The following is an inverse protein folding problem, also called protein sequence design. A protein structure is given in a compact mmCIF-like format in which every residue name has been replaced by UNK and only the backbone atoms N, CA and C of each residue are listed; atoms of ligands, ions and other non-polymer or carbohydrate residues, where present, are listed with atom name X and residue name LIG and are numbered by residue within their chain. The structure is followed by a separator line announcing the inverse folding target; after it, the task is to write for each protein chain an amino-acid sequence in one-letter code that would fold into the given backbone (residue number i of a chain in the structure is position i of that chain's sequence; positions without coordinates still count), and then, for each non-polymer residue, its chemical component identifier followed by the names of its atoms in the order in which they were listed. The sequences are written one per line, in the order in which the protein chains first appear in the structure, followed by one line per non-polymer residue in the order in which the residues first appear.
data_IF_503487874607
#
_entry.id   IF_503487874607
#
_cell.length_a   1.000
_cell.length_b   1.000
_cell.length_c   1.000
_cell.angle_alpha   90.00
_cell.angle_beta   90.00
_cell.angle_gamma   90.00
#
_symmetry.space_group_name_H-M   'P 1'
#
loop_
_entity.id
_entity.type
_entity.pdbx_description
1 polymer ?
#
# COMPACT_ATOMS: atom_id res chain seq x y z
N UNK A 1 -3.41 -2.44 48.88
CA UNK A 1 -3.38 -1.95 47.49
C UNK A 1 -3.82 -3.26 47.01
N UNK A 2 -5.14 -4.33 46.70
CA UNK A 2 -4.99 -4.97 46.28
C UNK A 2 -4.82 -4.80 44.65
N UNK A 3 -3.50 -6.33 44.38
CA UNK A 3 -3.40 -6.26 43.34
C UNK A 3 -4.19 -6.46 42.47
N UNK A 4 -4.94 -5.86 41.05
CA UNK A 4 -6.02 -5.77 40.10
C UNK A 4 -5.37 -7.26 38.91
N UNK A 5 -4.11 -8.04 39.34
CA UNK A 5 -3.98 -9.16 38.85
C UNK A 5 -4.12 -10.61 38.93
N UNK A 6 -5.23 -11.27 38.81
CA UNK A 6 -5.13 -12.41 39.41
C UNK A 6 -3.46 -13.06 39.63
N UNK A 7 -3.27 -14.03 40.55
CA UNK A 7 -1.97 -14.33 40.89
C UNK A 7 -1.63 -15.62 40.04
N UNK A 8 -3.00 -16.36 39.68
CA UNK A 8 -2.89 -17.47 38.58
C UNK A 8 -3.55 -17.18 37.04
N UNK A 9 -2.32 -17.44 36.50
CA UNK A 9 -2.89 -17.43 35.02
C UNK A 9 -3.95 -18.38 34.61
N UNK A 10 -5.06 -17.90 33.82
CA UNK A 10 -6.20 -18.60 33.27
C UNK A 10 -5.74 -19.92 31.99
N UNK A 11 -6.32 -20.45 31.48
CA UNK A 11 -5.81 -21.17 29.97
C UNK A 11 -5.90 -20.08 28.95
N UNK A 12 -5.18 -20.17 28.66
CA UNK A 12 -4.49 -18.86 27.32
C UNK A 12 -4.05 -17.33 27.88
N UNK A 13 -3.68 -17.91 29.54
CA UNK A 13 -2.78 -16.32 29.75
C UNK A 13 -1.52 -16.85 29.72
N UNK A 14 -0.76 -15.72 29.77
CA UNK A 14 0.98 -15.81 29.70
C UNK A 14 1.60 -14.97 30.89
N UNK A 15 1.77 -15.54 32.01
CA UNK A 15 2.55 -15.05 33.14
C UNK A 15 3.69 -14.15 32.59
N UNK A 16 3.70 -12.87 32.48
CA UNK A 16 5.02 -12.58 32.33
C UNK A 16 5.48 -11.57 33.45
N UNK A 17 6.50 -12.33 34.28
CA UNK A 17 7.59 -11.97 35.36
C UNK A 17 8.27 -10.94 35.58
N UNK A 18 8.80 -10.52 34.25
CA UNK A 18 9.57 -9.14 33.84
C UNK A 18 9.24 -8.86 32.93
N UNK A 19 8.77 -7.20 32.51
CA UNK A 19 9.23 -6.47 31.60
C UNK A 19 9.76 -7.13 30.33
N UNK A 20 9.21 -7.63 29.01
CA UNK A 20 10.24 -7.92 27.86
C UNK A 20 11.16 -6.74 27.51
N UNK A 21 12.30 -7.28 26.82
CA UNK A 21 13.01 -6.16 26.22
C UNK A 21 12.80 -5.79 24.69
N UNK A 22 12.49 -4.67 24.70
CA UNK A 22 11.45 -4.28 23.38
C UNK A 22 12.40 -3.79 22.29
N UNK A 23 13.72 -3.64 22.52
CA UNK A 23 14.61 -3.68 21.62
C UNK A 23 14.99 -4.89 20.71
N UNK A 24 14.37 -6.31 21.53
CA UNK A 24 14.53 -7.40 20.41
C UNK A 24 13.64 -7.98 20.40
N UNK A 25 13.16 -7.38 19.24
CA UNK A 25 12.24 -7.86 18.37
C UNK A 25 11.58 -8.81 17.87
N UNK A 26 12.43 -9.72 17.50
CA UNK A 26 12.52 -11.32 17.02
C UNK A 26 12.58 -11.91 18.39
N UNK A 27 12.45 -12.06 19.33
CA UNK A 27 12.72 -12.32 20.48
C UNK A 27 10.83 -12.17 20.60
N UNK A 28 10.41 -10.79 20.71
CA UNK A 28 8.65 -10.38 21.41
C UNK A 28 7.86 -11.16 20.09
N UNK A 29 7.96 -11.13 18.93
CA UNK A 29 7.63 -11.80 18.14
C UNK A 29 7.54 -13.55 18.10
N UNK A 30 8.14 -14.37 19.05
CA UNK A 30 7.89 -15.87 18.48
C UNK A 30 6.81 -16.13 19.89
N UNK A 31 6.03 -17.55 19.42
CA UNK A 31 5.10 -18.26 20.33
C UNK A 31 3.97 -17.42 20.57
N UNK A 32 3.58 -16.30 19.66
CA UNK A 32 2.32 -16.22 19.72
C UNK A 32 1.14 -16.95 19.79
N UNK A 33 0.03 -16.20 20.43
CA UNK A 33 -1.48 -16.91 20.68
C UNK A 33 -2.37 -16.14 19.86
N UNK A 34 -2.82 -16.21 18.32
CA UNK A 34 -3.71 -15.46 17.99
C UNK A 34 -5.46 -15.20 18.51
N UNK A 35 -5.48 -13.81 19.00
CA UNK A 35 -6.75 -13.78 19.71
C UNK A 35 -7.83 -13.59 18.86
N UNK A 36 -7.49 -12.47 17.84
CA UNK A 36 -8.79 -12.02 17.03
C UNK A 36 -8.45 -11.60 15.94
N UNK A 37 -8.97 -11.22 14.38
CA UNK A 37 -8.46 -10.54 13.43
C UNK A 37 -9.21 -9.46 13.30
N UNK A 38 -8.82 -8.37 13.18
CA UNK A 38 -9.95 -6.80 12.58
C UNK A 38 -10.07 -6.53 11.76
N UNK A 39 -10.83 -6.07 10.87
CA UNK A 39 -11.34 -5.61 9.48
C UNK A 39 -11.49 -3.81 9.69
N UNK A 40 -10.66 -3.27 9.46
CA UNK A 40 -10.33 -1.78 9.27
C UNK A 40 -10.93 -1.19 7.62
N UNK A 41 -11.32 0.06 7.99
CA UNK A 41 -11.50 0.51 6.39
C UNK A 41 -11.72 2.16 6.84
N UNK A 42 -10.98 2.53 5.79
CA UNK A 42 -11.10 4.28 5.55
C UNK A 42 -11.76 4.05 4.48
N UNK A 43 -12.60 4.91 4.72
CA UNK A 43 -13.82 5.11 3.87
C UNK A 43 -13.97 6.32 2.77
N UNK A 44 -13.91 5.94 1.41
CA UNK A 44 -13.53 6.95 0.52
C UNK A 44 -14.97 7.71 0.61
N UNK A 45 -14.02 9.26 0.50
CA UNK A 45 -14.80 10.32 0.66
C UNK A 45 -15.81 10.46 -0.39
N UNK A 46 -17.17 11.03 -0.13
CA UNK A 46 -18.43 11.02 -0.90
C UNK A 46 -18.11 11.78 -2.05
N UNK A 47 -17.28 12.55 -2.24
CA UNK A 47 -16.96 13.65 -3.42
C UNK A 47 -16.12 13.32 -4.13
N UNK A 48 -15.41 12.05 -3.92
CA UNK A 48 -14.33 11.99 -4.85
C UNK A 48 -14.26 10.97 -6.22
N UNK A 49 -15.38 10.00 -5.95
CA UNK A 49 -15.66 9.51 -7.57
C UNK A 49 -16.11 10.70 -8.26
N UNK A 50 -17.13 11.38 -7.84
CA UNK A 50 -17.40 12.69 -8.87
C UNK A 50 -16.08 13.53 -9.38
N UNK A 51 -15.92 13.93 -8.47
CA UNK A 51 -14.18 14.76 -9.04
C UNK A 51 -13.62 13.82 -10.11
N UNK A 52 -13.25 12.31 -9.54
CA UNK A 52 -12.44 11.98 -10.92
C UNK A 52 -13.26 11.61 -12.06
N UNK A 53 -14.19 11.74 -12.39
CA UNK A 53 -15.22 11.39 -13.36
C UNK A 53 -15.31 12.88 -13.98
N UNK A 54 -15.34 14.04 -13.67
CA UNK A 54 -14.90 15.64 -13.95
C UNK A 54 -13.59 15.50 -14.16
N UNK A 55 -12.34 15.04 -13.53
CA UNK A 55 -11.13 15.21 -14.55
C UNK A 55 -11.25 14.47 -15.96
N UNK A 56 -11.37 12.77 -15.58
CA UNK A 56 -11.68 11.96 -16.61
C UNK A 56 -12.43 12.57 -17.97
N UNK A 57 -13.69 13.23 -17.41
CA UNK A 57 -14.06 14.20 -18.96
C UNK A 57 -13.72 15.24 -19.27
N UNK A 58 -13.00 15.70 -19.09
CA UNK A 58 -12.19 16.66 -19.16
C UNK A 58 -10.45 16.12 -19.52
N UNK A 59 -10.18 15.07 -20.16
CA UNK A 59 -9.47 14.18 -20.59
C UNK A 59 -7.77 14.22 -19.61
N UNK A 60 -8.09 14.51 -17.92
CA UNK A 60 -7.32 14.40 -17.16
C UNK A 60 -6.94 13.01 -16.85
N UNK A 61 -6.20 12.41 -17.07
CA UNK A 61 -5.54 10.86 -16.57
C UNK A 61 -5.17 10.78 -14.44
N UNK A 62 -6.27 10.74 -14.02
CA UNK A 62 -5.93 10.19 -12.38
C UNK A 62 -4.92 9.48 -12.92
N UNK A 63 -4.13 9.14 -11.08
CA UNK A 63 -3.07 7.91 -10.76
C UNK A 63 -3.13 8.04 -9.25
N UNK A 64 -3.39 6.82 -8.98
CA UNK A 64 -3.65 6.79 -7.53
C UNK A 64 -1.85 6.52 -7.37
N UNK A 65 -1.28 6.89 -5.85
CA UNK A 65 -0.17 6.45 -5.52
C UNK A 65 -0.30 6.11 -4.41
N UNK A 66 0.38 5.57 -3.94
CA UNK A 66 -0.03 4.78 -2.02
C UNK A 66 1.11 3.84 -1.37
N UNK A 67 1.52 4.07 -0.52
CA UNK A 67 2.50 2.79 0.58
C UNK A 67 1.21 1.52 1.01
N UNK A 68 -0.39 1.48 0.38
CA UNK A 68 -0.77 0.09 0.48
C UNK A 68 -0.45 -0.59 -0.13
N UNK A 69 -1.00 -2.13 0.31
CA UNK A 69 -1.20 -3.13 -0.37
C UNK A 69 -1.90 -3.01 -1.54
N UNK A 70 -1.25 -3.80 -2.73
CA UNK A 70 -1.48 -3.69 -4.38
C UNK A 70 -3.15 -4.37 -4.17
N UNK A 71 -3.69 -4.76 -3.10
CA UNK A 71 -4.96 -5.55 -3.05
C UNK A 71 -6.36 -4.07 -2.38
N UNK A 72 -5.69 -3.87 -1.77
CA UNK A 72 -6.35 -2.77 -1.16
C UNK A 72 -6.30 -1.21 -1.68
N UNK A 73 -5.33 -0.72 -2.51
CA UNK A 73 -4.94 -0.24 -3.44
C UNK A 73 -5.85 0.43 -5.03
N UNK A 74 -6.17 -1.47 -5.13
CA UNK A 74 -6.79 -1.55 -6.30
C UNK A 74 -8.29 -1.80 -6.07
N UNK A 75 -8.68 -2.21 -4.81
CA UNK A 75 -10.63 -1.92 -4.07
C UNK A 75 -10.17 -0.28 -4.33
N UNK A 76 -9.97 0.91 -3.53
CA UNK A 76 -10.04 1.86 -3.28
C UNK A 76 -10.16 2.61 -4.80
N UNK A 77 -8.96 2.32 -5.33
CA UNK A 77 -8.64 2.88 -7.08
C UNK A 77 -10.29 2.29 -7.85
N UNK A 78 -10.75 1.23 -7.63
CA UNK A 78 -12.00 1.03 -7.95
C UNK A 78 -13.13 1.33 -7.48
N UNK A 79 -13.26 1.42 -6.53
CA UNK A 79 -14.70 2.81 -5.64
C UNK A 79 -14.66 4.31 -5.85
N UNK A 80 -13.40 4.32 -6.12
CA UNK A 80 -12.89 5.71 -6.83
C UNK A 80 -13.44 6.21 -7.73
N UNK A 81 -13.58 5.04 -8.85
CA UNK A 81 -13.59 5.33 -10.22
C UNK A 81 -12.52 5.57 -11.57
N UNK A 82 -10.99 5.27 -10.84
CA UNK A 82 -10.00 5.55 -11.20
C UNK A 82 -9.76 4.15 -12.03
N UNK A 83 -9.79 2.60 -11.58
CA UNK A 83 -9.82 1.72 -12.35
C UNK A 83 -11.97 1.59 -12.99
N UNK A 84 -12.05 1.57 -14.33
CA UNK A 84 -13.15 1.24 -15.31
C UNK A 84 -13.02 0.07 -15.47
N UNK A 85 -14.04 -0.79 -15.94
CA UNK A 85 -14.02 -2.57 -16.12
C UNK A 85 -13.81 -1.65 -17.79
N UNK A 86 -13.73 -2.58 -18.01
CA UNK A 86 -13.02 -2.69 -19.92
C UNK A 86 -12.02 -1.63 -20.07
N UNK A 87 -11.43 -0.93 -19.90
CA UNK A 87 -10.54 -0.12 -19.91
C UNK A 87 -9.19 -1.07 -19.68
N UNK A 88 -8.03 -0.62 -20.70
CA UNK A 88 -7.10 -0.99 -20.69
C UNK A 88 -6.11 0.00 -19.25
N UNK A 89 -5.72 -0.52 -18.64
CA UNK A 89 -4.80 -0.14 -17.28
C UNK A 89 -4.01 -1.16 -16.51
N UNK A 90 -2.95 -0.53 -16.33
CA UNK A 90 -1.92 -1.46 -15.22
C UNK A 90 -1.66 -1.23 -13.96
N UNK A 91 -1.84 -1.77 -12.66
CA UNK A 91 -1.44 -1.75 -11.96
C UNK A 91 -0.46 -2.54 -11.12
N UNK A 92 0.65 -1.63 -10.74
CA UNK A 92 2.25 -2.12 -10.23
C UNK A 92 2.06 -1.89 -8.79
N UNK A 93 3.07 -2.72 -8.22
CA UNK A 93 3.62 -2.25 -6.66
C UNK A 93 5.00 -1.76 -7.37
N UNK A 94 5.61 -0.88 -6.24
CA UNK A 94 6.76 0.34 -6.71
C UNK A 94 8.22 -0.15 -6.79
N UNK A 95 8.03 -1.58 -6.92
CA UNK A 95 9.25 -2.36 -7.09
C UNK A 95 9.08 -3.02 -8.32
N UNK A 96 7.96 -3.26 -8.94
CA UNK A 96 7.41 -4.15 -10.65
C UNK A 96 7.96 -3.15 -11.03
N UNK A 97 7.13 -1.51 -10.79
CA UNK A 97 7.38 -0.67 -11.63
C UNK A 97 8.66 0.00 -11.87
N UNK A 98 9.64 -0.20 -10.87
CA UNK A 98 11.16 0.48 -10.93
C UNK A 98 11.86 -0.55 -11.67
N UNK A 99 11.41 -2.23 -11.74
CA UNK A 99 11.93 -2.98 -12.48
C UNK A 99 11.68 -2.99 -14.11
N UNK A 100 10.24 -2.22 -14.17
CA UNK A 100 9.89 -2.71 -15.74
C UNK A 100 10.78 -1.38 -16.65
N UNK A 101 10.92 -0.15 -15.66
CA UNK A 101 11.61 1.17 -16.59
C UNK A 101 12.91 1.13 -16.55
N UNK A 102 13.56 0.30 -16.19
CA UNK A 102 15.05 0.52 -15.37
C UNK A 102 15.89 -1.13 -16.58
N UNK A 103 16.78 -0.14 -17.45
CA UNK A 103 17.69 -1.18 -18.47
C UNK A 103 18.32 -2.19 -16.93
N UNK A 104 18.41 -3.30 -17.66
CA UNK A 104 18.01 -4.81 -16.78
C UNK A 104 20.27 -5.16 -16.55
N UNK A 105 20.91 -4.13 -17.43
CA UNK A 105 22.50 -4.20 -17.57
C UNK A 105 23.17 -3.15 -16.47
N UNK A 106 22.56 -1.99 -17.10
CA UNK A 106 22.78 -0.24 -16.19
C UNK A 106 22.48 -0.11 -15.02
N UNK A 107 21.09 -0.58 -14.68
CA UNK A 107 20.19 0.11 -13.99
C UNK A 107 19.56 1.16 -13.89
N UNK A 108 20.02 1.38 -14.81
CA UNK A 108 19.41 3.35 -15.55
C UNK A 108 18.01 3.19 -15.87
N UNK A 109 17.23 4.34 -15.93
CA UNK A 109 15.81 4.72 -16.11
C UNK A 109 15.82 4.79 -17.49
N UNK A 110 15.34 4.22 -18.40
CA UNK A 110 15.05 4.33 -19.39
C UNK A 110 13.59 5.01 -20.19
N UNK A 111 13.84 6.16 -20.94
CA UNK A 111 12.39 6.89 -21.60
C UNK A 111 11.27 5.72 -22.36
N UNK A 112 12.06 4.98 -23.03
CA UNK A 112 11.24 4.16 -24.18
C UNK A 112 10.67 2.79 -23.30
N UNK A 113 11.38 2.53 -22.35
CA UNK A 113 10.76 1.67 -20.94
C UNK A 113 9.67 2.18 -20.51
N UNK A 114 9.96 3.71 -20.17
CA UNK A 114 9.01 4.47 -19.07
C UNK A 114 7.83 4.19 -19.88
N UNK A 115 8.23 5.27 -20.96
CA UNK A 115 6.75 5.50 -21.80
C UNK A 115 5.86 3.89 -22.69
N UNK A 116 5.88 2.89 -22.25
CA UNK A 116 5.30 1.46 -22.44
C UNK A 116 4.90 1.44 -21.22
N UNK A 117 5.02 1.60 -19.94
CA UNK A 117 4.28 1.52 -18.87
C UNK A 117 3.17 2.91 -18.20
N UNK A 118 3.63 3.99 -18.43
CA UNK A 118 3.02 5.13 -17.98
C UNK A 118 1.52 5.45 -18.44
N UNK A 119 1.14 4.90 -20.36
CA UNK A 119 0.05 5.45 -20.70
C UNK A 119 -1.06 4.58 -19.85
N UNK A 120 -1.00 3.09 -19.10
CA UNK A 120 -1.20 2.56 -18.65
C UNK A 120 -1.26 2.66 -17.61
N UNK A 121 -0.44 2.79 -16.77
CA UNK A 121 -0.39 2.92 -15.46
C UNK A 121 -1.37 3.85 -14.55
N UNK A 122 -2.52 3.15 -13.91
CA UNK A 122 -3.20 4.09 -13.17
C UNK A 122 -2.79 3.66 -12.03
N UNK A 123 -2.30 3.02 -10.83
CA UNK A 123 -2.34 2.29 -9.60
C UNK A 123 -0.65 1.69 -9.00
N UNK A 124 -0.31 2.76 -8.69
CA UNK A 124 1.60 2.25 -7.91
C UNK A 124 1.45 1.98 -6.33
N UNK A 125 1.40 0.74 -6.01
CA UNK A 125 1.58 0.63 -4.51
C UNK A 125 2.52 0.53 -4.55
N UNK A 126 2.14 -0.11 -2.99
CA UNK A 126 3.96 0.14 -1.69
C UNK A 126 4.81 0.85 -2.19
N UNK A 127 4.76 1.96 -2.75
CA UNK A 127 5.18 3.25 -3.27
C UNK A 127 6.44 3.96 -2.30
N UNK A 128 7.34 3.59 -2.85
CA UNK A 128 8.39 4.73 -1.83
C UNK A 128 8.45 5.99 -2.39
N UNK A 129 8.83 6.75 -1.15
CA UNK A 129 9.80 7.99 -1.65
C UNK A 129 10.47 8.56 -2.33
N UNK A 130 11.35 7.71 -3.23
CA UNK A 130 11.82 7.21 -4.05
C UNK A 130 11.48 7.28 -5.78
N UNK A 131 10.85 6.20 -5.49
CA UNK A 131 9.66 6.11 -6.66
C UNK A 131 8.25 6.81 -7.10
N UNK A 132 7.96 7.77 -5.75
CA UNK A 132 7.33 9.10 -5.81
C UNK A 132 8.09 10.18 -6.72
N UNK A 133 9.32 10.53 -6.31
CA UNK A 133 10.35 11.41 -6.67
C UNK A 133 10.31 11.04 -7.95
N UNK A 134 10.66 9.61 -8.62
CA UNK A 134 10.88 9.41 -9.84
C UNK A 134 9.74 10.12 -11.06
N UNK A 135 8.38 9.01 -9.92
CA UNK A 135 7.02 9.31 -11.37
C UNK A 135 7.05 11.21 -11.20
N UNK A 136 7.39 11.86 -10.57
CA UNK A 136 6.97 13.04 -10.69
C UNK A 136 7.91 13.80 -11.53
N UNK A 137 9.78 13.37 -11.23
CA UNK A 137 10.66 13.84 -12.57
C UNK A 137 10.46 13.72 -13.81
N UNK A 138 9.75 12.53 -13.75
CA UNK A 138 9.03 11.82 -15.62
C UNK A 138 7.92 12.19 -16.00
N UNK A 139 6.84 12.96 -15.20
CA UNK A 139 5.70 13.35 -15.79
C UNK A 139 5.57 15.12 -16.66
N UNK A 140 6.83 15.67 -16.05
CA UNK A 140 6.97 17.26 -16.07
C UNK A 140 7.97 17.26 -17.58
#
# INVERSE_FOLDING_TARGET
MESLYPAEARPNDILIEKEPNWDEEDHILTQLTCLCLVGIEDPVRPEVPAAIAQCQRAGIVVRMVTGDNINTARSIASKCGILQPGENYLVLEGKDFNRRIRDRHTGQVRQDLFDRVWPNLRVLARSSPQVNALVNKWMI
#
